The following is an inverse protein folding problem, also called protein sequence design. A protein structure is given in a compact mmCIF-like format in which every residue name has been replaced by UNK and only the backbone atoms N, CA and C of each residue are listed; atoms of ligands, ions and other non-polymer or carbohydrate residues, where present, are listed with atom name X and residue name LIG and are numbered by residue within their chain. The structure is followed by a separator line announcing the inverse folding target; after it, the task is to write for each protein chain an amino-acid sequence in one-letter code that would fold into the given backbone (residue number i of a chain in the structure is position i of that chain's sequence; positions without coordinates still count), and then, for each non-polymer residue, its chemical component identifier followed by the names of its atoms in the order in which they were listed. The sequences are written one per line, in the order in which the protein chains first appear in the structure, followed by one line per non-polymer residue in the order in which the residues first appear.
data_IF_795123537668
#
_entry.id   IF_795123537668
#
_cell.length_a   1.000
_cell.length_b   1.000
_cell.length_c   1.000
_cell.angle_alpha   90.00
_cell.angle_beta   90.00
_cell.angle_gamma   90.00
#
_symmetry.space_group_name_H-M   'P 1'
#
loop_
_entity.id
_entity.type
_entity.pdbx_description
1 polymer ?
#
# COMPACT_ATOMS: atom_id res chain seq x y z
N UNK A 1 2.07 12.30 -16.89
CA UNK A 1 2.69 11.19 -17.70
C UNK A 1 3.50 11.16 -16.77
N UNK A 2 3.10 9.83 -15.59
CA UNK A 2 4.05 9.67 -14.60
C UNK A 2 5.05 8.56 -14.73
N UNK A 3 6.36 8.68 -15.05
CA UNK A 3 7.05 8.04 -15.53
C UNK A 3 8.14 7.01 -13.86
N UNK A 4 6.97 5.77 -13.78
CA UNK A 4 6.96 4.97 -12.56
C UNK A 4 8.50 4.40 -13.31
N UNK A 5 9.16 4.56 -11.68
CA UNK A 5 10.68 3.73 -11.72
C UNK A 5 10.25 2.18 -11.69
N UNK A 6 10.70 1.28 -13.42
CA UNK A 6 10.94 0.08 -13.06
C UNK A 6 11.50 -0.11 -12.50
N UNK A 7 11.45 -1.05 -11.06
CA UNK A 7 11.62 -2.32 -10.47
C UNK A 7 11.87 -2.70 -9.10
N UNK A 8 11.93 -1.39 -8.69
CA UNK A 8 11.61 -2.05 -7.10
C UNK A 8 9.97 -2.51 -6.61
N UNK A 9 9.90 -2.71 -5.68
CA UNK A 9 8.34 -2.74 -5.21
C UNK A 9 7.47 -1.57 -5.74
N UNK A 10 6.24 -1.33 -6.35
CA UNK A 10 5.56 -0.58 -6.97
C UNK A 10 5.07 0.94 -5.79
N UNK A 11 5.99 1.60 -5.62
CA UNK A 11 5.35 1.77 -4.86
C UNK A 11 4.37 3.13 -5.13
N UNK A 12 3.30 3.16 -4.36
CA UNK A 12 2.41 3.91 -4.74
C UNK A 12 2.76 5.48 -4.30
N UNK A 13 2.12 5.99 -5.45
CA UNK A 13 2.41 7.44 -5.80
C UNK A 13 2.31 8.47 -4.25
N UNK A 14 0.84 8.40 -3.25
CA UNK A 14 1.19 8.61 -1.45
C UNK A 14 2.28 8.00 -1.12
N UNK A 15 2.80 7.00 -1.02
CA UNK A 15 4.25 6.46 -0.62
C UNK A 15 5.02 7.21 -1.09
N UNK A 16 5.33 7.57 -2.46
CA UNK A 16 6.35 8.74 -2.91
C UNK A 16 6.64 9.92 -2.70
N UNK A 17 5.26 10.12 -2.04
CA UNK A 17 5.02 11.65 -1.76
C UNK A 17 5.58 11.78 -0.28
N UNK A 18 5.27 11.10 0.75
CA UNK A 18 5.42 10.93 1.97
C UNK A 18 6.78 11.01 2.62
N UNK A 19 7.74 9.95 1.30
CA UNK A 19 8.65 9.92 1.53
C UNK A 19 9.89 11.04 1.41
N UNK A 20 9.25 11.83 0.17
CA UNK A 20 9.80 13.17 -0.38
C UNK A 20 9.33 14.27 0.76
N UNK A 21 8.80 14.11 1.03
CA UNK A 21 8.64 15.18 2.55
C UNK A 21 9.08 14.89 3.78
N UNK A 22 9.33 13.73 4.05
CA UNK A 22 9.79 12.81 5.41
C UNK A 22 11.59 13.62 5.30
N UNK A 23 11.90 13.43 4.01
CA UNK A 23 13.34 13.57 3.50
C UNK A 23 13.51 14.92 3.51
N UNK A 24 12.39 15.85 3.73
CA UNK A 24 12.39 17.45 3.60
C UNK A 24 12.76 18.32 5.03
N UNK A 25 11.38 17.12 5.68
CA UNK A 25 11.25 18.09 7.14
C UNK A 25 12.25 17.32 8.66
N UNK A 26 12.66 16.07 8.16
CA UNK A 26 13.33 15.33 9.20
C UNK A 26 14.65 15.94 9.36
N UNK A 27 15.47 16.57 8.20
CA UNK A 27 16.92 17.18 8.52
C UNK A 27 16.23 18.64 8.95
N UNK A 28 15.33 19.23 8.52
CA UNK A 28 15.19 20.53 8.84
C UNK A 28 14.92 21.13 10.52
N UNK A 29 14.06 19.60 11.20
CA UNK A 29 13.96 19.56 12.68
C UNK A 29 15.06 19.08 13.21
N UNK A 30 16.25 18.04 12.61
CA UNK A 30 17.64 17.77 13.27
C UNK A 30 18.35 18.87 13.28
N UNK A 31 19.01 19.91 12.38
CA UNK A 31 18.80 20.94 12.04
C UNK A 31 18.73 21.77 13.11
N UNK A 32 17.73 21.98 13.38
CA UNK A 32 16.93 23.37 14.50
C UNK A 32 17.60 22.43 15.63
N UNK A 33 17.04 21.23 16.06
CA UNK A 33 17.97 20.61 17.55
C UNK A 33 19.57 20.96 17.64
N UNK A 34 20.00 20.74 16.67
CA UNK A 34 21.88 21.10 16.49
C UNK A 34 21.86 22.45 17.39
N UNK A 35 20.95 23.54 16.46
CA UNK A 35 21.03 24.65 16.69
C UNK A 35 20.82 24.94 18.07
N UNK A 36 19.84 24.31 19.04
CA UNK A 36 19.62 24.75 20.05
C UNK A 36 20.39 23.92 21.26
N UNK A 37 21.21 22.78 20.48
CA UNK A 37 22.53 22.43 21.61
C UNK A 37 23.22 23.31 21.60
N UNK A 38 23.57 24.21 20.48
CA UNK A 38 24.94 25.06 20.04
C UNK A 38 24.39 26.25 21.41
N UNK A 39 23.05 26.39 21.76
CA UNK A 39 22.09 27.78 22.34
C UNK A 39 22.05 26.86 24.16
N UNK A 40 22.87 26.09 24.50
CA UNK A 40 22.79 25.59 25.70
C UNK A 40 21.40 25.13 26.22
N UNK A 41 20.58 25.60 25.32
CA UNK A 41 19.13 25.25 25.55
C UNK A 41 18.57 23.24 25.86
N UNK A 42 19.62 22.35 25.47
CA UNK A 42 19.34 21.17 25.23
C UNK A 42 21.31 20.65 25.64
N UNK A 43 20.97 20.09 26.63
CA UNK A 43 22.74 19.62 26.99
C UNK A 43 23.31 18.69 25.67
N UNK A 44 24.50 18.83 25.10
CA UNK A 44 24.98 17.93 24.30
C UNK A 44 25.52 16.71 25.01
N UNK A 45 25.02 15.71 24.45
CA UNK A 45 26.33 14.29 25.75
C UNK A 45 27.58 14.25 24.95
N UNK A 46 27.91 14.82 23.70
CA UNK A 46 29.28 14.74 23.33
C UNK A 46 30.08 16.42 23.02
N UNK A 47 31.24 16.81 22.65
CA UNK A 47 31.49 17.68 23.07
C UNK A 47 31.17 17.93 21.39
N UNK A 48 30.61 19.16 21.57
CA UNK A 48 30.05 19.93 20.49
C UNK A 48 30.71 20.86 19.76
N UNK A 49 30.62 20.40 18.46
CA UNK A 49 31.73 21.26 17.40
C UNK A 49 30.95 22.11 16.58
N UNK A 50 31.07 23.13 16.49
CA UNK A 50 29.61 24.47 15.39
C UNK A 50 30.41 24.16 14.12
N UNK A 51 31.60 23.45 14.18
CA UNK A 51 32.18 23.14 12.36
C UNK A 51 31.37 21.56 12.15
N UNK A 52 31.15 21.15 12.83
CA UNK A 52 30.66 19.99 12.52
C UNK A 52 29.37 19.89 12.32
N UNK A 53 28.61 20.95 13.09
CA UNK A 53 26.80 21.11 13.10
C UNK A 53 26.95 21.81 11.63
N UNK A 54 27.66 22.53 11.00
CA UNK A 54 27.24 23.68 9.68
C UNK A 54 27.95 22.84 8.69
N UNK A 55 28.59 21.98 8.53
CA UNK A 55 28.66 21.05 7.73
C UNK A 55 28.34 19.94 7.61
N UNK A 56 27.63 19.23 8.79
CA UNK A 56 26.47 17.97 8.14
C UNK A 56 25.50 19.03 8.02
N UNK A 57 25.08 19.64 8.54
CA UNK A 57 23.63 20.88 8.59
C UNK A 57 23.24 21.06 6.69
N UNK A 58 24.57 21.64 6.49
CA UNK A 58 24.13 22.24 4.80
C UNK A 58 23.95 21.19 3.78
N UNK A 59 24.99 20.00 4.23
CA UNK A 59 25.25 18.76 3.51
C UNK A 59 23.67 18.14 3.10
N UNK A 60 23.10 18.07 4.45
CA UNK A 60 22.31 17.66 4.87
C UNK A 60 21.01 18.07 3.89
N UNK A 61 20.64 19.33 4.18
CA UNK A 61 19.69 20.16 3.98
C UNK A 61 19.96 20.24 2.45
N UNK A 62 21.46 20.54 1.53
CA UNK A 62 21.27 20.24 0.31
C UNK A 62 20.99 19.09 -0.64
N UNK A 63 20.94 17.84 0.39
CA UNK A 63 20.80 16.73 -0.40
C UNK A 63 19.30 16.50 0.07
N UNK A 64 18.63 16.85 1.14
CA UNK A 64 17.21 16.89 1.00
C UNK A 64 16.37 17.64 -0.28
N UNK A 65 16.79 19.25 -0.34
CA UNK A 65 16.08 20.12 -1.30
C UNK A 65 16.81 19.27 -2.56
N UNK A 66 17.38 18.77 -3.11
CA UNK A 66 17.32 18.13 -4.52
C UNK A 66 16.72 16.70 -4.29
N UNK A 67 16.56 15.97 -3.32
CA UNK A 67 15.35 14.99 -3.33
C UNK A 67 14.03 15.75 -3.28
N UNK A 68 13.62 17.01 -2.80
CA UNK A 68 12.36 17.51 -2.71
C UNK A 68 12.39 17.85 -4.31
N UNK A 69 13.41 18.27 -4.87
CA UNK A 69 13.06 19.22 -5.99
C UNK A 69 12.84 18.20 -7.21
N UNK A 70 14.09 17.22 -7.28
CA UNK A 70 14.40 16.29 -8.45
C UNK A 70 14.14 15.05 -7.90
N UNK A 71 12.82 14.25 -7.90
CA UNK A 71 12.82 13.08 -7.29
C UNK A 71 13.65 11.90 -7.87
N UNK A 72 13.98 10.83 -6.84
CA UNK A 72 14.88 9.66 -7.77
C UNK A 72 14.63 9.43 -9.21
N UNK A 73 14.81 8.92 -10.05
CA UNK A 73 13.95 8.60 -11.44
C UNK A 73 14.91 6.95 -11.47
N UNK A 74 15.99 6.55 -10.89
CA UNK A 74 16.97 5.43 -11.43
C UNK A 74 16.79 4.73 -9.98
N UNK A 75 17.36 3.37 -10.50
CA UNK A 75 17.11 2.62 -9.03
C UNK A 75 18.72 3.07 -8.44
N UNK A 76 19.71 3.76 -9.15
CA UNK A 76 21.30 3.65 -8.46
C UNK A 76 21.11 5.11 -7.69
N UNK A 77 20.41 6.24 -8.57
CA UNK A 77 20.37 7.76 -8.05
C UNK A 77 19.17 7.20 -6.54
N UNK A 78 18.24 6.39 -6.68
CA UNK A 78 17.89 6.02 -5.13
C UNK A 78 18.61 6.13 -4.64
N UNK A 79 19.69 4.07 -4.73
CA UNK A 79 21.05 3.91 -3.29
C UNK A 79 21.25 4.95 -2.97
N UNK A 80 22.00 6.10 -3.99
CA UNK A 80 22.92 7.08 -3.79
C UNK A 80 22.66 7.87 -2.83
N UNK A 81 21.20 8.51 -2.71
CA UNK A 81 20.05 9.11 -1.91
C UNK A 81 20.22 8.17 -0.19
N UNK A 82 19.75 7.06 -0.39
CA UNK A 82 19.44 6.28 0.80
C UNK A 82 20.79 6.19 1.28
N UNK A 83 22.16 6.00 0.68
CA UNK A 83 23.58 5.92 1.39
C UNK A 83 23.59 7.26 1.52
N UNK A 84 23.67 8.38 1.30
CA UNK A 84 23.72 9.82 1.45
C UNK A 84 23.14 10.26 2.68
N UNK A 85 21.97 9.89 3.24
CA UNK A 85 21.10 9.94 4.28
C UNK A 85 21.97 9.02 5.60
N UNK A 86 21.94 7.58 5.48
CA UNK A 86 22.45 6.84 6.27
C UNK A 86 23.87 7.61 6.49
N UNK A 87 25.05 8.11 5.61
CA UNK A 87 25.76 8.60 5.92
C UNK A 87 25.86 9.93 6.80
N UNK A 88 24.79 10.73 6.37
CA UNK A 88 24.68 12.23 7.20
C UNK A 88 23.88 12.03 8.57
N UNK A 89 23.45 11.03 8.96
CA UNK A 89 22.40 10.53 10.18
C UNK A 89 23.29 9.97 10.59
N UNK A 90 24.30 8.95 10.47
CA UNK A 90 25.77 8.11 11.36
C UNK A 90 26.21 9.68 11.59
N UNK A 91 26.94 10.42 11.25
CA UNK A 91 27.34 11.40 11.04
C UNK A 91 26.91 12.18 12.49
N UNK A 92 25.86 12.93 11.88
CA UNK A 92 24.94 13.35 12.93
C UNK A 92 25.20 12.62 14.25
N UNK A 93 24.62 11.51 14.36
CA UNK A 93 24.62 10.83 15.63
C UNK A 93 25.85 10.96 16.35
N UNK A 94 26.87 10.59 15.85
CA UNK A 94 28.57 10.04 16.20
C UNK A 94 28.97 12.19 16.66
N UNK A 95 28.40 12.63 16.05
CA UNK A 95 29.15 14.68 16.36
C UNK A 95 28.77 15.20 16.97
N UNK A 96 27.05 15.20 16.27
CA UNK A 96 26.09 16.40 17.24
C UNK A 96 25.51 15.92 18.07
N UNK A 97 24.26 15.09 18.12
CA UNK A 97 23.32 14.37 19.30
C UNK A 97 23.48 13.39 19.90
N UNK A 98 24.30 12.65 19.67
CA UNK A 98 24.86 11.38 20.26
C UNK A 98 23.21 10.22 20.44
N UNK A 99 24.07 8.80 20.54
CA UNK A 99 23.34 7.66 20.42
C UNK A 99 21.62 8.29 21.49
N UNK A 100 22.09 8.82 22.59
CA UNK A 100 21.08 8.95 23.59
C UNK A 100 19.47 9.75 23.02
N UNK A 101 19.87 10.50 22.40
CA UNK A 101 19.05 11.19 21.14
C UNK A 101 17.67 10.62 21.23
N UNK A 102 16.42 10.96 21.11
CA UNK A 102 15.54 10.85 20.87
C UNK A 102 15.44 10.61 18.95
N UNK A 103 16.25 11.37 18.22
CA UNK A 103 16.70 10.93 16.71
C UNK A 103 17.35 9.65 16.39
N UNK A 104 17.22 8.88 16.92
CA UNK A 104 17.94 7.86 16.79
C UNK A 104 16.81 6.87 16.23
N UNK A 105 15.73 7.28 16.59
CA UNK A 105 14.58 6.98 15.86
C UNK A 105 14.27 6.70 14.81
N UNK A 106 14.72 8.52 14.03
CA UNK A 106 14.80 8.24 12.61
C UNK A 106 15.23 7.29 11.73
N UNK A 107 16.72 6.29 12.68
CA UNK A 107 17.26 5.16 11.76
C UNK A 107 16.11 4.40 11.55
N UNK A 108 14.87 4.27 12.63
CA UNK A 108 13.94 3.37 12.06
C UNK A 108 13.37 3.61 10.53
N UNK A 109 13.19 5.14 10.08
CA UNK A 109 12.47 5.46 9.30
C UNK A 109 13.47 4.91 8.18
N UNK A 110 15.03 5.19 8.25
CA UNK A 110 15.89 4.63 6.97
C UNK A 110 15.81 3.39 6.58
N UNK A 111 15.77 2.31 8.03
CA UNK A 111 15.33 1.11 7.85
C UNK A 111 14.19 0.75 6.67
N UNK A 112 12.51 1.42 7.31
CA UNK A 112 11.80 1.29 6.78
C UNK A 112 11.94 1.67 4.86
N UNK A 113 12.44 3.00 4.86
CA UNK A 113 12.79 3.39 3.36
C UNK A 113 13.51 2.60 2.75
N UNK A 114 14.53 1.54 3.39
CA UNK A 114 15.46 0.73 2.51
C UNK A 114 14.43 -0.77 2.42
N UNK A 115 13.61 -0.95 2.83
CA UNK A 115 12.73 -2.55 2.68
C UNK A 115 12.15 -1.99 1.43
N UNK A 116 11.54 -0.56 1.47
CA UNK A 116 10.67 -0.29 0.02
C UNK A 116 11.59 -0.26 -1.11
N UNK A 117 12.89 0.26 -0.92
CA UNK A 117 13.68 0.30 -1.99
C UNK A 117 13.80 -0.78 -2.16
N UNK A 118 14.90 -1.79 -1.71
CA UNK A 118 15.71 -3.04 -1.87
C UNK A 118 15.19 -4.31 -1.10
N UNK A 119 13.55 -4.47 -0.67
CA UNK A 119 13.28 -5.25 0.31
C UNK A 119 13.96 -5.56 1.61
N UNK A 120 14.07 -7.13 1.94
CA UNK A 120 14.79 -7.20 2.94
C UNK A 120 16.60 -7.02 2.91
N UNK A 121 17.37 -7.13 1.47
CA UNK A 121 18.72 -6.74 1.82
C UNK A 121 19.33 -5.12 1.96
N UNK A 122 18.05 -4.72 1.61
CA UNK A 122 18.35 -2.82 2.18
C UNK A 122 18.32 -2.62 3.41
N UNK A 123 17.25 -3.61 4.12
CA UNK A 123 17.47 -3.56 5.54
C UNK A 123 18.72 -4.01 6.25
N UNK A 124 19.02 -5.30 5.97
CA UNK A 124 20.23 -5.56 5.89
C UNK A 124 21.36 -5.23 6.22
N UNK A 125 21.40 -4.23 5.14
CA UNK A 125 22.36 -2.96 5.01
C UNK A 125 22.45 -1.87 6.01
N UNK A 126 21.50 -1.39 6.10
CA UNK A 126 20.82 -0.42 7.07
C UNK A 126 21.05 -1.21 8.73
N UNK A 127 20.88 -1.87 9.02
CA UNK A 127 20.94 -2.26 10.15
C UNK A 127 22.77 -2.71 10.33
N UNK A 128 23.57 -3.04 9.63
CA UNK A 128 25.02 -3.51 9.55
C UNK A 128 25.56 -1.82 9.52
N UNK A 129 25.00 -0.81 8.71
CA UNK A 129 25.63 0.54 8.89
C UNK A 129 25.35 0.89 10.07
N UNK A 130 24.22 1.04 11.16
CA UNK A 130 23.80 1.23 12.24
C UNK A 130 24.88 0.67 13.21
N UNK A 131 25.05 -0.95 13.32
CA UNK A 131 25.95 -1.39 14.07
C UNK A 131 27.21 -0.35 14.07
N UNK A 132 27.74 0.02 12.49
CA UNK A 132 29.09 0.33 12.47
C UNK A 132 28.79 1.50 13.28
N UNK A 133 27.78 2.43 12.81
CA UNK A 133 27.95 4.01 13.13
C UNK A 133 27.90 3.92 14.87
N UNK A 134 27.39 2.84 15.79
CA UNK A 134 26.58 2.44 16.80
C UNK A 134 28.58 2.51 17.75
N UNK A 135 29.07 1.09 17.04
CA UNK A 135 30.57 0.53 17.06
C UNK A 135 31.60 2.08 17.19
N UNK A 136 31.18 3.02 16.03
CA UNK A 136 32.63 4.38 15.53
C UNK A 136 31.98 5.37 17.04
N UNK A 137 30.65 5.10 17.49
CA UNK A 137 29.99 6.26 18.18
C UNK A 137 31.51 5.91 19.89
N UNK A 138 31.01 4.12 20.06
CA UNK A 138 31.97 4.04 21.05
C UNK A 138 33.23 3.83 21.09
N UNK A 139 33.79 3.63 19.82
CA UNK A 139 35.29 4.07 20.02
C UNK A 139 35.71 5.11 19.98
N UNK A 140 34.87 6.61 19.67
CA UNK A 140 35.16 7.53 19.51
C UNK A 140 34.90 8.29 21.03
N UNK A 141 34.35 8.16 21.67
CA UNK A 141 33.45 8.59 22.91
C UNK A 141 33.92 8.06 23.93
N UNK A 142 34.44 6.82 24.37
CA UNK A 142 34.64 5.14 25.31
C UNK A 142 35.76 6.37 26.38
N UNK A 143 36.31 7.46 26.35
CA UNK A 143 37.14 7.79 27.03
C UNK A 143 36.54 9.04 27.97
N UNK A 144 35.20 9.34 27.42
CA UNK A 144 34.54 10.12 28.56
C UNK A 144 33.51 9.88 29.23
N UNK A 145 33.14 8.65 29.32
CA UNK A 145 32.31 8.17 30.39
C UNK A 145 32.14 6.56 29.77
N UNK A 146 31.84 5.52 31.27
CA UNK A 146 31.34 4.21 30.64
C UNK A 146 30.04 4.26 30.61
N UNK A 147 29.17 5.49 31.01
CA UNK A 147 28.00 5.82 30.88
C UNK A 147 27.29 5.64 29.24
N UNK A 148 28.07 6.13 28.24
CA UNK A 148 27.59 6.33 27.19
C UNK A 148 27.82 5.32 26.43
N UNK A 149 28.74 4.17 26.73
CA UNK A 149 28.69 2.73 26.12
C UNK A 149 27.58 2.02 26.70
N UNK A 150 27.16 2.06 27.69
CA UNK A 150 26.01 1.90 28.26
C UNK A 150 24.26 1.64 27.45
N UNK A 151 24.49 3.53 27.19
CA UNK A 151 23.73 4.07 26.82
C UNK A 151 23.15 2.90 24.71
N UNK A 152 24.51 3.27 24.04
CA UNK A 152 24.87 3.00 22.87
C UNK A 152 24.40 1.70 22.93
N UNK A 153 24.73 0.87 24.04
CA UNK A 153 24.31 -0.90 23.50
C UNK A 153 22.98 -1.04 23.87
N UNK A 154 22.12 -0.28 24.83
CA UNK A 154 20.86 -0.03 24.94
C UNK A 154 19.84 0.41 23.68
N UNK A 155 20.35 1.16 22.92
CA UNK A 155 19.71 2.20 21.62
C UNK A 155 19.93 0.94 20.79
N UNK A 156 20.79 0.38 20.58
CA UNK A 156 20.88 -0.60 19.91
C UNK A 156 20.20 -1.94 19.82
N UNK A 157 19.91 -2.46 21.10
CA UNK A 157 19.16 -3.40 20.85
C UNK A 157 17.80 -2.88 20.66
N UNK A 158 17.77 -1.90 21.46
CA UNK A 158 15.99 -1.49 21.24
C UNK A 158 15.73 -0.68 19.80
N UNK A 159 16.49 -0.45 19.06
CA UNK A 159 16.48 -0.02 17.71
C UNK A 159 16.61 -1.40 16.98
N UNK A 160 17.28 -2.42 16.81
CA UNK A 160 17.29 -3.53 16.49
C UNK A 160 15.84 -4.65 16.31
N UNK A 161 15.35 -4.27 17.71
CA UNK A 161 14.15 -5.23 18.32
C UNK A 161 12.89 -4.54 17.32
N UNK A 162 12.85 -3.32 17.61
CA UNK A 162 11.71 -2.41 17.20
C UNK A 162 11.82 -2.50 15.30
N UNK A 163 13.36 -2.64 14.60
CA UNK A 163 13.78 -3.03 13.03
C UNK A 163 13.11 -4.53 12.81
N UNK A 164 13.64 -5.24 13.62
CA UNK A 164 12.93 -6.65 13.33
C UNK A 164 11.42 -6.78 13.46
N UNK A 165 10.94 -6.31 14.41
CA UNK A 165 9.49 -5.95 14.47
C UNK A 165 8.67 -5.54 13.23
N UNK A 166 9.49 -4.61 13.14
CA UNK A 166 8.92 -3.59 11.71
C UNK A 166 8.84 -4.48 10.47
N UNK A 167 10.32 -5.19 10.21
CA UNK A 167 10.13 -6.13 9.24
C UNK A 167 9.69 -7.27 8.97
N UNK A 168 9.14 -7.81 9.96
CA UNK A 168 8.26 -8.93 10.61
C UNK A 168 6.95 -8.69 9.96
N UNK A 169 6.37 -7.53 10.38
CA UNK A 169 4.79 -6.88 10.25
C UNK A 169 4.99 -6.62 8.53
N UNK A 170 6.08 -6.10 8.15
CA UNK A 170 6.04 -5.26 6.52
C UNK A 170 5.92 -6.62 5.68
N UNK A 171 6.74 -7.87 5.92
CA UNK A 171 7.16 -9.21 5.04
C UNK A 171 5.50 -9.72 5.27
N UNK A 172 4.63 -9.92 6.29
CA UNK A 172 3.22 -10.69 6.78
C UNK A 172 2.71 -9.84 5.47
N UNK A 173 2.32 -8.74 5.67
CA UNK A 173 1.56 -7.81 5.47
C UNK A 173 1.80 -7.62 4.00
N UNK A 174 2.82 -8.29 3.00
CA UNK A 174 3.52 -8.20 1.72
C UNK A 174 2.62 -9.80 1.12
N UNK A 175 2.97 -10.52 2.08
CA UNK A 175 2.44 -12.02 1.88
C UNK A 175 0.77 -11.58 1.23
N UNK A 176 0.03 -11.42 2.52
CA UNK A 176 -1.46 -11.47 2.62
C UNK A 176 -1.64 -10.18 1.46
N UNK A 177 -1.45 -9.41 1.23
CA UNK A 177 -1.42 -8.68 -0.18
C UNK A 177 -1.35 -9.39 -1.10
N UNK A 178 -0.43 -10.13 -1.45
CA UNK A 178 -0.76 -11.43 -2.53
C UNK A 178 -1.21 -12.15 -3.02
N UNK A 179 -1.45 -12.82 -1.75
CA UNK A 179 -2.55 -13.52 -1.49
C UNK A 179 -3.91 -13.14 -1.52
N UNK A 180 -4.48 -11.72 -0.97
CA UNK A 180 -5.85 -11.38 -1.63
C UNK A 180 -5.48 -10.92 -3.50
N UNK A 181 -4.55 -10.55 -3.75
CA UNK A 181 -4.77 -10.18 -5.09
C UNK A 181 -5.02 -11.60 -6.18
N UNK A 182 -4.36 -12.54 -5.48
CA UNK A 182 -4.83 -13.77 -6.06
C UNK A 182 -6.20 -14.32 -6.09
N UNK A 183 -6.73 -14.07 -4.76
CA UNK A 183 -7.80 -14.74 -4.14
C UNK A 183 -8.93 -13.46 -5.73
N UNK A 184 -8.97 -12.64 -5.78
CA UNK A 184 -9.33 -11.75 -6.44
C UNK A 184 -9.41 -12.09 -8.02
N UNK A 185 -8.14 -12.62 -8.28
CA UNK A 185 -7.71 -12.81 -9.76
C UNK A 185 -8.59 -13.99 -10.09
N UNK A 186 -8.30 -14.90 -9.54
CA UNK A 186 -8.84 -16.33 -9.14
C UNK A 186 -11.24 -15.95 -9.35
N UNK A 187 -11.46 -15.00 -8.17
CA UNK A 187 -12.89 -14.87 -8.18
C UNK A 187 -13.69 -14.27 -9.54
N UNK A 188 -12.69 -13.40 -9.84
CA UNK A 188 -13.01 -12.82 -10.86
C UNK A 188 -12.93 -13.47 -12.73
N UNK A 189 -11.91 -14.27 -12.63
CA UNK A 189 -11.60 -15.64 -13.59
C UNK A 189 -12.91 -16.43 -13.36
N UNK A 190 -13.71 -17.04 -12.11
CA UNK A 190 -14.71 -18.00 -12.04
C UNK A 190 -15.90 -17.01 -12.72
N UNK A 191 -16.15 -15.83 -12.18
CA UNK A 191 -17.09 -14.91 -12.58
C UNK A 191 -17.60 -15.01 -14.07
N UNK A 192 -16.07 -14.85 -14.76
CA UNK A 192 -15.84 -14.91 -16.31
C UNK A 192 -16.24 -16.24 -17.08
N UNK A 193 -16.15 -17.02 -16.05
CA UNK A 193 -15.93 -18.37 -17.16
C UNK A 193 -17.43 -18.76 -17.18
N UNK A 194 -18.12 -18.53 -15.40
CA UNK A 194 -19.72 -18.17 -15.37
C UNK A 194 -20.48 -17.63 -16.72
N UNK A 195 -20.13 -16.22 -16.77
CA UNK A 195 -20.53 -15.83 -18.01
C UNK A 195 -21.00 -16.10 -18.96
N UNK A 196 -19.47 -16.79 -19.61
CA UNK A 196 -19.60 -17.56 -20.68
C UNK A 196 -20.10 -18.68 -20.95
N UNK A 197 -20.31 -19.57 -19.93
CA UNK A 197 -21.33 -21.06 -19.83
C UNK A 197 -22.76 -19.87 -19.86
N UNK A 198 -23.40 -19.41 -19.01
CA UNK A 198 -24.83 -18.75 -19.43
C UNK A 198 -25.02 -18.34 -20.83
N UNK A 199 -23.69 -17.50 -21.76
CA UNK A 199 -23.95 -16.64 -22.74
C UNK A 199 -23.98 -17.99 -23.89
N UNK A 200 -23.67 -18.76 -23.86
CA UNK A 200 -23.39 -20.33 -24.64
C UNK A 200 -24.50 -21.26 -24.50
N UNK A 201 -25.62 -21.16 -23.24
CA UNK A 201 -26.85 -21.86 -23.61
C UNK A 201 -27.76 -21.27 -24.50
N UNK A 202 -28.46 -22.33 -25.11
CA UNK A 202 -29.18 -22.67 -26.15
C UNK A 202 -30.22 -22.11 -25.26
N UNK A 203 -30.96 -22.41 -24.03
CA UNK A 203 -31.90 -22.00 -23.61
C UNK A 203 -32.12 -20.35 -22.88
N UNK A 204 -33.31 -20.04 -23.37
CA UNK A 204 -33.05 -18.77 -22.41
C UNK A 204 -33.24 -18.68 -20.98
N UNK A 205 -31.96 -17.84 -20.33
CA UNK A 205 -31.79 -18.11 -18.71
C UNK A 205 -32.06 -16.71 -18.62
N UNK A 206 -32.72 -16.08 -17.77
CA UNK A 206 -33.14 -15.00 -16.62
C UNK A 206 -32.88 -15.48 -15.03
N UNK A 207 -32.22 -14.20 -14.41
CA UNK A 207 -32.15 -14.67 -12.80
C UNK A 207 -32.24 -12.97 -12.44
N UNK A 208 -32.97 -13.12 -11.90
CA UNK A 208 -33.24 -11.55 -10.43
C UNK A 208 -32.67 -11.99 -9.24
N UNK A 209 -32.59 -10.34 -8.39
CA UNK A 209 -33.09 -10.21 -7.11
C UNK A 209 -33.93 -10.69 -6.45
N UNK A 210 -33.82 -10.64 -5.14
CA UNK A 210 -35.02 -10.50 -4.31
C UNK A 210 -36.52 -9.52 -4.50
N UNK A 211 -35.97 -9.07 -5.15
CA UNK A 211 -36.97 -7.44 -5.69
C UNK A 211 -37.79 -7.44 -7.34
N UNK A 212 -37.30 -8.66 -7.63
CA UNK A 212 -37.76 -9.00 -9.05
C UNK A 212 -36.68 -8.81 -10.30
N UNK A 213 -35.76 -7.61 -10.16
CA UNK A 213 -34.75 -6.81 -10.87
C UNK A 213 -33.85 -8.02 -11.50
N UNK A 214 -34.05 -7.91 -12.80
CA UNK A 214 -33.02 -8.83 -13.17
C UNK A 214 -31.12 -8.52 -13.49
N UNK A 215 -30.64 -9.86 -12.82
CA UNK A 215 -29.35 -9.93 -12.19
C UNK A 215 -28.24 -9.96 -13.76
N UNK A 216 -28.96 -11.21 -14.02
CA UNK A 216 -28.37 -12.15 -15.22
C UNK A 216 -28.96 -12.73 -16.34
N UNK A 217 -28.83 -12.10 -17.68
CA UNK A 217 -29.56 -12.66 -18.52
C UNK A 217 -28.65 -13.63 -19.81
N UNK A 218 -28.85 -14.13 -20.83
CA UNK A 218 -28.09 -14.36 -22.20
C UNK A 218 -28.56 -14.25 -23.28
N UNK A 219 -27.67 -14.22 -24.29
CA UNK A 219 -28.26 -13.57 -25.57
C UNK A 219 -29.70 -14.84 -26.16
N UNK A 220 -30.17 -15.87 -26.03
CA UNK A 220 -30.83 -17.19 -26.20
C UNK A 220 -32.12 -15.76 -25.87
N UNK A 221 -32.18 -15.36 -24.06
CA UNK A 221 -32.97 -14.54 -23.66
C UNK A 221 -33.54 -13.24 -24.62
N UNK A 222 -32.23 -12.57 -25.04
CA UNK A 222 -32.55 -11.78 -25.45
C UNK A 222 -33.24 -11.70 -26.91
N UNK A 223 -32.39 -13.19 -27.88
CA UNK A 223 -32.99 -13.73 -29.32
C UNK A 223 -35.04 -14.01 -29.10
N UNK A 224 -35.04 -14.79 -27.81
CA UNK A 224 -36.62 -14.96 -27.11
C UNK A 224 -37.18 -13.97 -27.21
N UNK A 225 -37.23 -13.07 -26.19
CA UNK A 225 -37.39 -11.32 -26.33
C UNK A 225 -37.35 -10.01 -27.68
N UNK A 226 -37.18 -10.84 -28.91
CA UNK A 226 -36.66 -9.81 -29.89
C UNK A 226 -36.27 -8.46 -29.24
N UNK A 227 -35.22 -8.49 -28.40
CA UNK A 227 -34.84 -7.39 -27.94
C UNK A 227 -33.50 -6.66 -28.08
N UNK A 228 -32.84 -5.63 -28.09
CA UNK A 228 -31.44 -5.38 -28.10
C UNK A 228 -30.82 -5.13 -26.92
N UNK A 229 -32.09 -4.14 -26.09
CA UNK A 229 -31.71 -3.68 -24.12
C UNK A 229 -31.17 -4.51 -23.64
N UNK A 230 -30.32 -3.59 -23.28
CA UNK A 230 -30.07 -4.34 -21.90
C UNK A 230 -31.45 -4.65 -20.71
N UNK A 231 -31.13 -6.17 -20.18
CA UNK A 231 -32.28 -6.01 -19.49
C UNK A 231 -31.87 -6.03 -17.66
N UNK A 232 -30.35 -6.16 -17.49
CA UNK A 232 -30.01 -5.84 -16.38
C UNK A 232 -30.86 -4.67 -15.47
N UNK A 233 -31.36 -4.71 -13.84
CA UNK A 233 -32.10 -4.04 -13.37
C UNK A 233 -33.13 -3.75 -13.44
N UNK A 234 -34.07 -4.06 -14.86
CA UNK A 234 -35.41 -3.86 -15.28
C UNK A 234 -36.09 -4.92 -14.60
N UNK A 235 -37.62 -4.52 -14.19
CA UNK A 235 -38.56 -5.08 -13.11
C UNK A 235 -38.88 -6.83 -14.11
N UNK A 236 -38.68 -8.10 -13.55
CA UNK A 236 -38.68 -8.78 -14.21
C UNK A 236 -39.98 -9.12 -14.72
N UNK A 237 -41.62 -8.43 -14.51
CA UNK A 237 -42.51 -8.61 -15.11
C UNK A 237 -42.66 -7.63 -16.18
N UNK A 238 -42.18 -6.50 -16.13
CA UNK A 238 -41.61 -5.96 -17.22
C UNK A 238 -41.23 -6.35 -18.80
N UNK A 239 -39.93 -7.29 -18.23
CA UNK A 239 -39.15 -7.55 -19.51
C UNK A 239 -40.09 -9.27 -19.47
N UNK A 240 -40.42 -10.11 -19.10
CA UNK A 240 -41.95 -10.94 -19.16
C UNK A 240 -42.70 -11.12 -19.45
N UNK A 241 -43.81 -9.86 -19.92
CA UNK A 241 -45.20 -10.20 -19.37
C UNK A 241 -45.90 -11.30 -19.63
N UNK A 242 -45.85 -12.06 -18.89
CA UNK A 242 -47.04 -13.38 -19.83
C UNK A 242 -48.54 -13.71 -19.00
N UNK A 243 -48.76 -14.36 -20.22
CA UNK A 243 -50.14 -14.71 -19.91
C UNK A 243 -50.83 -16.26 -19.63
N UNK A 244 -51.43 -16.27 -19.39
CA UNK A 244 -52.16 -18.10 -18.54
C UNK A 244 -52.87 -18.13 -19.60
N UNK A 245 -53.29 -19.45 -20.02
CA UNK A 245 -54.38 -19.78 -20.99
C UNK A 245 -56.00 -19.44 -20.40
N UNK A 246 -55.95 -18.94 -19.84
CA UNK A 246 -57.17 -17.81 -19.14
C UNK A 246 -57.21 -16.27 -19.90
N UNK A 247 -56.07 -15.76 -20.55
CA UNK A 247 -55.22 -14.71 -20.69
C UNK A 247 -55.66 -13.88 -19.81
N UNK A 248 -55.13 -14.02 -18.41
CA UNK A 248 -54.55 -13.24 -17.30
C UNK A 248 -53.25 -13.07 -17.34
N UNK A 249 -52.95 -11.74 -17.38
CA UNK A 249 -51.39 -11.53 -17.01
C UNK A 249 -50.93 -12.41 -15.52
N UNK A 250 -49.70 -12.60 -15.72
CA UNK A 250 -49.36 -13.33 -14.52
C UNK A 250 -48.04 -12.71 -14.12
N UNK A 251 -48.25 -12.27 -12.17
CA UNK A 251 -47.03 -11.37 -12.07
C UNK A 251 -46.23 -12.51 -11.57
N UNK A 252 -44.77 -12.85 -12.56
CA UNK A 252 -43.71 -13.64 -11.85
C UNK A 252 -43.00 -13.07 -10.99
N UNK A 253 -43.30 -12.07 -10.61
CA UNK A 253 -42.64 -11.97 -9.23
C UNK A 253 -42.82 -12.22 -7.38
N UNK A 254 -44.19 -12.26 -7.94
CA UNK A 254 -45.64 -12.96 -6.78
C UNK A 254 -44.95 -14.68 -7.18
N UNK A 255 -45.28 -15.38 -8.12
CA UNK A 255 -45.14 -16.92 -8.27
C UNK A 255 -43.84 -16.88 -8.23
N UNK A 256 -42.45 -16.22 -8.25
CA UNK A 256 -41.20 -17.08 -8.04
C UNK A 256 -41.00 -16.40 -6.07
N UNK A 257 -41.94 -16.07 -5.27
CA UNK A 257 -41.72 -15.68 -4.02
C UNK A 257 -42.44 -16.54 -3.41
N UNK A 258 -43.66 -17.29 -4.16
CA UNK A 258 -44.12 -18.35 -3.23
C UNK A 258 -43.64 -19.57 -3.75
N UNK A 259 -42.92 -20.03 -4.80
CA UNK A 259 -42.12 -21.38 -5.17
C UNK A 259 -41.24 -21.16 -4.40
N UNK A 260 -40.86 -22.68 -3.80
CA UNK A 260 -39.79 -22.96 -2.34
C UNK A 260 -39.25 -23.31 -3.18
N UNK A 261 -39.60 -24.42 -4.41
CA UNK A 261 -38.83 -25.51 -4.97
C UNK A 261 -38.86 -25.42 -6.72
N UNK A 262 -37.79 -26.27 -7.02
CA UNK A 262 -37.85 -25.66 -9.01
C UNK A 262 -39.30 -26.17 -9.14
N UNK A 263 -40.04 -25.28 -9.84
CA UNK A 263 -41.46 -25.82 -10.80
C UNK A 263 -41.64 -25.26 -12.31
N UNK A 264 -41.72 -26.27 -12.66
CA UNK A 264 -41.76 -26.51 -14.43
C UNK A 264 -43.28 -25.81 -14.54
N UNK A 265 -43.24 -25.13 -15.59
CA UNK A 265 -44.63 -24.67 -16.43
C UNK A 265 -44.66 -24.67 -17.71
N UNK A 266 -45.93 -25.15 -18.55
CA UNK A 266 -45.82 -25.44 -19.94
C UNK A 266 -47.31 -24.79 -20.86
N UNK A 267 -47.54 -24.32 -19.31
CA UNK A 267 -48.97 -23.62 -19.84
C UNK A 267 -49.05 -21.83 -19.87
N UNK A 268 -48.08 -21.25 -19.71
CA UNK A 268 -47.79 -19.72 -20.09
C UNK A 268 -47.40 -19.42 -21.17
N UNK A 269 -47.79 -17.66 -21.76
CA UNK A 269 -47.82 -18.04 -23.05
C UNK A 269 -47.05 -16.54 -23.10
N UNK A 270 -46.19 -16.15 -24.23
CA UNK A 270 -45.56 -14.91 -24.13
C UNK A 270 -46.18 -14.33 -25.84
N UNK A 271 -46.86 -12.97 -26.16
CA UNK A 271 -47.25 -12.39 -26.72
C UNK A 271 -46.47 -11.33 -27.31
N UNK A 272 -46.06 -11.57 -28.77
CA UNK A 272 -45.25 -10.41 -29.27
C UNK A 272 -46.34 -9.23 -29.82
N UNK A 273 -46.22 -7.90 -30.03
CA UNK A 273 -46.05 -6.62 -29.81
C UNK A 273 -46.56 -6.60 -31.62
N UNK A 274 -45.92 -7.74 -32.41
CA UNK A 274 -46.23 -7.39 -33.54
C UNK A 274 -47.04 -8.94 -34.32
N UNK A 275 -48.34 -9.08 -33.73
CA UNK A 275 -49.58 -9.73 -34.57
C UNK A 275 -49.65 -9.85 -35.64
#
# INVERSE_FOLDING_TARGET
MDKMVKGGPIISPKTAQILRYAGLFVPVVLVAYGILMEFDVINAPHTFSLTNLIVISFWWLYVSILQFIKPAKSKFDSALRIVAYHLLTGAYLIFISGMASPFVACWLLLMIVSYIAYSIRGVELSTLFFVFVTAADIIIWNGTSRAFITYDMTVLVVILMIGFITVSISRSQEVSKTALHHSKAKEQFQRERVLTIINNMTDAVISTDVHGKVRIYNAASLSLLDTNEDLKGKDINQVLPVIDQSHNGLNILSELKHSKTVVKRDDLNYVYGDG
#
